data_IF_950017500211
#
_entry.id   IF_950017500211
#
_cell.length_a   1.000
_cell.length_b   1.000
_cell.length_c   1.000
_cell.angle_alpha   90.00
_cell.angle_beta   90.00
_cell.angle_gamma   90.00
#
_symmetry.space_group_name_H-M   'P 1'
#
loop_
_entity.id
_entity.type
_entity.pdbx_description
1 polymer ?
#
# COMPACT_ATOMS: atom_id res chain seq x y z
N UNK A 1 11.84 -14.27 -25.02
CA UNK A 1 10.98 -13.16 -24.11
C UNK A 1 11.77 -13.55 -22.68
N UNK A 2 12.88 -12.67 -22.45
CA UNK A 2 13.41 -12.97 -20.87
C UNK A 2 12.15 -13.10 -20.08
N UNK A 3 12.26 -14.14 -18.84
CA UNK A 3 11.32 -14.54 -17.65
C UNK A 3 12.21 -13.68 -16.79
N UNK A 4 12.24 -13.06 -16.23
CA UNK A 4 12.94 -12.75 -14.78
C UNK A 4 11.75 -12.87 -13.71
N UNK A 5 12.16 -14.30 -12.98
CA UNK A 5 11.42 -14.43 -11.78
C UNK A 5 12.14 -14.64 -10.23
N UNK A 6 12.24 -13.81 -9.17
CA UNK A 6 12.06 -13.71 -7.92
C UNK A 6 11.85 -14.83 -7.14
N UNK A 7 12.55 -15.66 -6.32
CA UNK A 7 12.45 -16.98 -5.49
C UNK A 7 13.21 -16.72 -3.93
N UNK A 8 12.55 -17.08 -2.94
CA UNK A 8 13.00 -17.51 -1.59
C UNK A 8 13.42 -18.61 -1.54
N UNK A 9 14.65 -18.64 -1.56
CA UNK A 9 15.25 -19.90 -1.41
C UNK A 9 16.04 -20.36 -0.11
N UNK A 10 16.20 -21.79 0.44
CA UNK A 10 17.24 -21.99 1.55
C UNK A 10 18.52 -22.96 0.53
N UNK A 11 19.83 -22.34 1.18
CA UNK A 11 20.91 -22.30 1.27
C UNK A 11 21.32 -23.79 1.50
N UNK A 12 21.22 -25.15 0.99
CA UNK A 12 21.66 -26.48 1.07
C UNK A 12 23.35 -26.46 1.24
N UNK A 13 23.83 -26.35 0.70
CA UNK A 13 25.37 -26.06 0.29
C UNK A 13 25.92 -24.75 -0.26
N UNK A 14 26.80 -24.52 0.52
CA UNK A 14 27.57 -23.37 0.36
C UNK A 14 29.48 -23.58 0.37
N UNK A 15 29.78 -24.81 0.11
CA UNK A 15 30.95 -25.54 -0.26
C UNK A 15 30.86 -25.65 -2.20
N UNK A 16 31.18 -24.56 -2.89
CA UNK A 16 31.41 -24.62 -4.36
C UNK A 16 32.35 -25.69 -4.82
N UNK A 17 33.03 -26.14 -3.83
CA UNK A 17 34.00 -27.68 -4.45
C UNK A 17 33.04 -28.58 -4.47
N UNK A 18 31.64 -28.85 -4.03
CA UNK A 18 31.05 -29.33 -4.51
C UNK A 18 30.20 -29.24 -5.38
N UNK A 19 30.27 -28.84 -6.25
CA UNK A 19 29.34 -28.34 -7.53
C UNK A 19 30.58 -29.09 -8.67
N UNK A 20 29.90 -29.68 -9.72
CA UNK A 20 30.43 -30.55 -10.86
C UNK A 20 31.46 -30.20 -10.96
N UNK A 21 31.81 -28.81 -11.32
CA UNK A 21 32.94 -28.29 -12.16
C UNK A 21 33.87 -27.94 -11.51
N UNK A 22 33.92 -27.56 -10.17
CA UNK A 22 35.21 -26.79 -9.33
C UNK A 22 35.67 -25.79 -9.38
N UNK A 23 35.12 -24.51 -9.97
CA UNK A 23 35.29 -23.66 -10.61
C UNK A 23 35.59 -22.45 -9.51
N UNK A 24 34.99 -22.54 -8.66
CA UNK A 24 35.00 -21.59 -6.85
C UNK A 24 34.44 -20.16 -7.36
N UNK A 25 33.37 -20.28 -8.42
CA UNK A 25 32.56 -18.80 -8.59
C UNK A 25 31.54 -18.26 -7.07
N UNK A 26 31.76 -18.95 -5.95
CA UNK A 26 31.29 -18.14 -4.64
C UNK A 26 29.65 -18.91 -5.14
N UNK A 27 29.72 -20.54 -5.71
CA UNK A 27 28.43 -20.59 -6.12
C UNK A 27 27.66 -21.34 -4.31
N UNK A 28 26.61 -21.15 -4.57
CA UNK A 28 25.65 -22.24 -3.24
C UNK A 28 24.15 -22.67 -4.01
N UNK A 29 24.04 -23.83 -3.25
CA UNK A 29 23.21 -24.81 -3.89
C UNK A 29 21.96 -24.89 -3.20
N UNK A 30 20.92 -24.67 -3.61
CA UNK A 30 19.54 -23.70 -3.47
C UNK A 30 18.42 -24.48 -3.59
N UNK A 31 17.24 -24.70 -2.72
CA UNK A 31 15.91 -25.07 -2.56
C UNK A 31 14.84 -23.91 -2.53
N UNK A 32 14.25 -23.66 -3.66
CA UNK A 32 13.17 -22.90 -3.89
C UNK A 32 11.47 -23.77 -3.30
N UNK A 33 11.12 -23.18 -2.69
CA UNK A 33 9.50 -24.12 -2.12
C UNK A 33 8.53 -23.57 -2.18
N UNK A 34 7.41 -23.98 -3.06
CA UNK A 34 7.46 -25.48 -3.14
C UNK A 34 8.06 -26.08 -4.33
N UNK A 35 8.40 -25.83 -4.91
CA UNK A 35 9.42 -26.03 -6.46
C UNK A 35 9.82 -27.28 -6.59
N UNK A 36 10.38 -27.36 -5.60
CA UNK A 36 11.68 -28.50 -5.50
C UNK A 36 11.75 -28.75 -4.17
N UNK A 37 10.51 -29.37 -3.50
CA UNK A 37 10.52 -29.66 -2.37
C UNK A 37 10.72 -31.29 -2.27
N UNK A 38 10.40 -32.02 -3.11
CA UNK A 38 10.72 -33.04 -3.31
C UNK A 38 12.29 -33.49 -3.89
N UNK A 39 12.63 -32.64 -4.80
CA UNK A 39 14.53 -32.42 -5.32
C UNK A 39 15.35 -32.84 -4.33
N UNK A 40 15.59 -34.11 -4.58
CA UNK A 40 17.36 -34.52 -4.20
C UNK A 40 18.23 -33.78 -4.26
N UNK A 41 18.90 -33.67 -2.69
CA UNK A 41 20.33 -32.49 -2.99
C UNK A 41 21.16 -32.50 -4.20
N UNK A 42 21.46 -33.67 -4.81
CA UNK A 42 22.70 -33.88 -5.65
C UNK A 42 21.87 -32.89 -7.08
N UNK A 43 20.27 -33.12 -7.14
CA UNK A 43 19.73 -32.07 -7.87
C UNK A 43 19.48 -30.94 -7.88
N UNK A 44 19.90 -30.14 -6.94
CA UNK A 44 19.81 -29.01 -6.73
C UNK A 44 20.77 -27.85 -6.94
N UNK A 45 20.18 -26.88 -7.92
CA UNK A 45 20.96 -25.59 -8.88
C UNK A 45 21.92 -24.95 -7.72
N UNK A 46 22.80 -25.20 -8.49
CA UNK A 46 24.16 -24.59 -8.10
C UNK A 46 24.33 -23.05 -8.79
N UNK A 47 24.17 -22.26 -8.17
CA UNK A 47 23.85 -19.78 -8.59
C UNK A 47 24.95 -19.45 -7.94
N UNK A 48 25.40 -18.21 -8.62
CA UNK A 48 26.39 -17.39 -8.61
C UNK A 48 25.66 -16.46 -8.22
N UNK A 49 26.94 -15.85 -7.32
CA UNK A 49 26.28 -13.87 -6.74
C UNK A 49 25.82 -13.26 -8.06
N UNK A 50 24.96 -12.34 -7.83
CA UNK A 50 24.73 -11.32 -8.91
C UNK A 50 25.73 -10.23 -8.73
N UNK A 51 26.73 -10.27 -7.83
CA UNK A 51 27.71 -9.36 -7.78
C UNK A 51 29.31 -10.06 -7.00
N UNK A 52 29.97 -9.60 -7.70
CA UNK A 52 31.43 -10.39 -7.34
C UNK A 52 31.80 -9.22 -5.65
N UNK A 53 31.60 -7.85 -5.73
CA UNK A 53 32.62 -7.20 -5.15
C UNK A 53 32.04 -6.89 -3.43
N UNK A 54 32.76 -7.29 -2.71
CA UNK A 54 32.22 -7.49 -1.41
C UNK A 54 31.10 -8.27 -1.15
N UNK A 55 30.40 -9.28 -1.38
CA UNK A 55 29.62 -10.06 -1.06
C UNK A 55 30.27 -11.38 -0.11
N UNK A 56 29.60 -11.49 1.03
CA UNK A 56 29.82 -12.84 1.54
C UNK A 56 29.44 -13.95 1.16
N UNK A 57 29.92 -15.10 1.37
CA UNK A 57 28.71 -16.66 0.89
C UNK A 57 27.85 -16.43 1.88
N UNK A 58 26.43 -16.89 1.18
CA UNK A 58 25.79 -17.04 2.52
C UNK A 58 25.84 -18.72 3.13
N UNK A 59 25.94 -19.15 4.24
CA UNK A 59 25.79 -19.86 5.04
C UNK A 59 24.82 -20.93 4.89
N UNK A 60 25.27 -22.14 4.87
CA UNK A 60 23.97 -23.15 4.65
C UNK A 60 22.85 -23.20 5.71
N UNK A 61 21.85 -23.39 5.23
CA UNK A 61 20.22 -23.06 6.09
C UNK A 61 20.01 -21.50 5.78
N UNK A 62 20.71 -20.79 5.53
CA UNK A 62 20.16 -19.16 5.11
C UNK A 62 18.98 -19.28 4.05
N UNK A 63 18.38 -18.38 4.59
CA UNK A 63 17.51 -17.74 3.24
C UNK A 63 18.06 -16.58 2.45
N UNK A 64 17.65 -16.66 1.21
CA UNK A 64 18.35 -16.02 0.12
C UNK A 64 17.30 -15.58 -0.73
N UNK A 65 17.11 -14.20 -1.34
CA UNK A 65 16.26 -13.90 -2.55
C UNK A 65 17.51 -14.41 -4.29
N UNK A 66 17.12 -15.13 -4.70
CA UNK A 66 17.46 -15.71 -6.14
C UNK A 66 16.33 -15.18 -6.86
N UNK A 67 17.31 -14.97 -8.24
CA UNK A 67 16.40 -14.48 -9.40
C UNK A 67 17.24 -15.32 -10.53
N UNK A 68 15.84 -15.73 -11.33
CA UNK A 68 16.12 -16.94 -12.40
C UNK A 68 15.57 -15.99 -13.59
N UNK A 69 16.68 -16.32 -14.52
CA UNK A 69 16.25 -15.40 -15.93
C UNK A 69 15.36 -16.80 -17.02
N UNK A 70 15.65 -17.83 -16.67
CA UNK A 70 14.90 -18.81 -17.47
C UNK A 70 13.46 -19.49 -16.74
N UNK A 71 12.64 -20.01 -17.17
CA UNK A 71 11.46 -21.20 -16.58
C UNK A 71 12.24 -22.56 -15.61
N UNK A 72 13.29 -22.67 -16.48
CA UNK A 72 14.27 -24.02 -15.93
C UNK A 72 15.21 -24.27 -14.87
N UNK A 73 15.14 -23.02 -14.26
CA UNK A 73 15.69 -22.88 -12.66
C UNK A 73 17.65 -23.38 -13.51
N UNK A 74 17.81 -22.83 -14.39
CA UNK A 74 19.13 -23.44 -15.33
C UNK A 74 20.20 -22.11 -15.25
N UNK A 75 19.58 -20.82 -15.06
CA UNK A 75 20.70 -19.56 -14.71
C UNK A 75 19.57 -19.23 -13.77
N UNK A 76 20.34 -18.53 -12.74
CA UNK A 76 19.98 -18.35 -11.57
C UNK A 76 21.23 -17.32 -10.82
N UNK A 77 20.91 -16.31 -9.86
CA UNK A 77 21.85 -15.35 -9.48
C UNK A 77 21.09 -15.06 -8.01
N UNK A 78 22.18 -15.31 -7.28
CA UNK A 78 21.61 -14.78 -5.31
C UNK A 78 22.31 -13.90 -5.27
N UNK A 79 21.52 -12.97 -4.83
CA UNK A 79 21.87 -11.56 -3.85
C UNK A 79 21.92 -11.53 -2.59
N UNK A 80 23.28 -11.63 -2.02
CA UNK A 80 23.92 -11.85 -0.64
C UNK A 80 23.22 -10.84 0.16
N UNK A 81 22.76 -9.93 0.41
CA UNK A 81 22.63 -8.84 0.57
C UNK A 81 21.13 -8.57 1.66
N UNK A 82 20.92 -8.94 2.86
CA UNK A 82 20.25 -8.36 3.42
C UNK A 82 20.23 -6.84 3.39
N UNK A 83 21.14 -6.41 3.24
CA UNK A 83 20.98 -4.87 3.09
C UNK A 83 20.65 -4.27 1.60
N UNK A 84 20.23 -5.04 0.41
CA UNK A 84 19.73 -4.81 -0.96
C UNK A 84 18.50 -5.26 -0.79
N UNK A 85 17.75 -5.36 0.82
CA UNK A 85 16.35 -5.68 0.66
C UNK A 85 16.14 -4.49 1.69
N UNK A 86 16.68 -4.18 2.58
CA UNK A 86 16.58 -3.07 3.74
C UNK A 86 16.91 -1.52 2.97
N UNK A 87 17.92 -1.31 2.69
CA UNK A 87 18.14 -0.08 1.56
C UNK A 87 17.30 -0.17 0.53
N UNK A 88 16.42 -0.67 -0.41
CA UNK A 88 15.96 -0.54 -1.08
C UNK A 88 14.55 -0.58 -1.57
N UNK A 89 14.21 -1.28 -0.57
CA UNK A 89 12.80 -1.47 0.20
C UNK A 89 12.94 -1.54 1.58
N UNK A 90 12.72 -0.21 2.24
CA UNK A 90 12.48 0.07 3.38
C UNK A 90 10.41 -0.20 3.90
N UNK A 91 10.72 -1.32 3.82
CA UNK A 91 9.06 -1.68 4.89
C UNK A 91 8.84 -0.87 6.29
N UNK A 92 9.46 -0.22 7.09
CA UNK A 92 9.20 0.38 7.46
C UNK A 92 8.62 1.21 8.21
N UNK A 93 9.11 1.81 6.72
CA UNK A 93 8.19 3.25 6.16
C UNK A 93 7.02 3.26 6.08
N UNK A 94 6.72 2.02 5.29
CA UNK A 94 5.55 1.68 4.62
C UNK A 94 4.48 1.26 5.93
N UNK A 95 4.82 0.55 6.85
CA UNK A 95 3.95 0.04 7.46
C UNK A 95 3.87 1.37 8.96
N UNK A 96 4.89 1.91 8.52
CA UNK A 96 4.39 3.57 9.94
C UNK A 96 3.83 4.36 9.19
N UNK A 97 3.41 4.56 7.79
CA UNK A 97 2.18 4.95 7.24
C UNK A 97 1.41 4.68 7.11
N UNK A 98 0.93 3.78 7.16
CA UNK A 98 -0.66 3.08 6.49
C UNK A 98 -0.80 2.90 8.09
N UNK A 99 -0.12 2.40 9.24
CA UNK A 99 -0.50 1.92 10.51
C UNK A 99 -1.25 3.39 11.43
N UNK A 100 -0.83 4.69 10.42
CA UNK A 100 -1.65 5.70 10.76
C UNK A 100 -3.34 6.04 10.59
N UNK A 101 -3.40 5.20 9.56
CA UNK A 101 -4.92 4.80 8.55
C UNK A 101 -5.77 3.77 9.26
N UNK A 102 -6.73 4.68 10.14
CA UNK A 102 -7.19 3.44 11.13
C UNK A 102 -8.19 2.55 10.32
N UNK A 103 -9.16 2.93 9.21
CA UNK A 103 -9.67 2.12 8.51
C UNK A 103 -9.00 0.65 7.45
N UNK A 104 -7.63 1.06 7.65
CA UNK A 104 -6.82 -0.05 6.79
C UNK A 104 -7.21 -1.44 8.09
N UNK A 105 -7.02 -1.04 9.14
CA UNK A 105 -6.65 -2.05 10.29
C UNK A 105 -5.68 -2.39 10.73
N UNK A 106 -5.24 -3.57 11.16
CA UNK A 106 -4.15 -3.95 11.65
C UNK A 106 -3.40 -4.27 10.66
N UNK A 107 -2.22 -3.90 10.32
CA UNK A 107 -0.93 -4.07 9.28
C UNK A 107 0.16 -4.72 10.14
N UNK A 108 0.16 -6.46 9.32
CA UNK A 108 1.59 -6.95 9.89
C UNK A 108 2.27 -7.64 8.24
N UNK A 109 3.82 -7.25 8.50
CA UNK A 109 4.46 -7.72 7.18
C UNK A 109 3.64 -9.53 6.87
N UNK A 110 3.74 -9.76 5.61
CA UNK A 110 3.65 -9.24 4.41
C UNK A 110 2.45 -9.07 4.04
N UNK A 111 1.68 -8.62 4.76
CA UNK A 111 -0.22 -8.80 4.42
C UNK A 111 -0.38 -7.18 3.66
N UNK A 112 0.62 -6.63 3.63
CA UNK A 112 0.65 -5.17 2.57
C UNK A 112 1.19 -5.48 1.05
N UNK A 113 0.51 -5.42 0.29
CA UNK A 113 1.06 -5.50 -1.07
C UNK A 113 0.88 -3.92 -1.87
N UNK A 114 1.84 -3.30 -2.02
CA UNK A 114 1.53 -2.54 -2.36
C UNK A 114 3.36 -1.75 -3.49
N UNK A 115 2.67 -0.51 -4.04
CA UNK A 115 3.72 0.05 -4.85
C UNK A 115 3.82 1.45 -4.91
N UNK A 116 5.20 1.88 -4.43
CA UNK A 116 6.00 3.35 -4.14
C UNK A 116 6.36 4.21 -5.07
N UNK A 117 5.72 4.88 -5.08
CA UNK A 117 6.02 6.56 -6.42
C UNK A 117 6.94 7.26 -5.92
N UNK A 118 7.93 8.21 -6.57
CA UNK A 118 8.75 9.24 -6.10
C UNK A 118 8.23 10.18 -5.70
N UNK A 119 7.12 10.28 -5.79
CA UNK A 119 6.51 11.86 -4.89
C UNK A 119 5.99 11.44 -3.94
N UNK A 120 5.99 9.84 -3.36
CA UNK A 120 5.93 9.41 -1.76
C UNK A 120 4.55 8.81 -1.90
N UNK A 121 3.87 8.72 -2.79
CA UNK A 121 2.46 8.05 -2.66
C UNK A 121 2.55 6.15 -3.08
N UNK A 122 1.78 5.89 -2.19
CA UNK A 122 2.14 4.50 -1.75
C UNK A 122 0.71 3.84 -2.34
N UNK A 123 0.33 3.46 -3.54
CA UNK A 123 -0.71 2.81 -3.89
C UNK A 123 -0.77 1.06 -3.02
N UNK A 124 -1.73 0.28 -2.45
CA UNK A 124 -1.69 -0.62 -1.30
C UNK A 124 -3.09 -1.16 -1.23
N UNK A 125 -2.60 -2.57 -0.80
CA UNK A 125 -3.97 -3.38 -0.30
C UNK A 125 -3.30 -4.47 0.68
N UNK A 126 -4.26 -4.47 1.39
CA UNK A 126 -4.01 -5.29 3.03
C UNK A 126 -4.82 -6.38 2.32
N UNK A 127 -3.87 -7.51 2.66
CA UNK A 127 -4.32 -8.90 1.95
C UNK A 127 -5.11 -9.46 3.24
N UNK A 128 -5.10 -9.20 4.46
CA UNK A 128 -5.71 -10.05 5.66
C UNK A 128 -6.49 -9.51 6.05
N UNK A 129 -7.48 -8.03 5.50
CA UNK A 129 -8.09 -7.19 6.19
C UNK A 129 -9.20 -7.38 4.74
N UNK A 130 -8.54 -6.95 3.69
CA UNK A 130 -9.28 -6.53 2.45
C UNK A 130 -9.33 -5.71 1.86
N UNK A 131 -8.51 -4.67 2.74
CA UNK A 131 -9.04 -2.71 2.48
C UNK A 131 -7.86 -2.78 1.23
N UNK A 132 -7.83 -1.95 0.78
CA UNK A 132 -7.45 -1.33 -0.74
C UNK A 132 -7.03 0.24 -0.56
N UNK A 133 -6.52 0.86 -0.66
CA UNK A 133 -5.98 2.19 -1.32
C UNK A 133 -4.93 3.27 -1.74
N UNK A 134 -4.65 4.52 -1.39
CA UNK A 134 -3.96 5.36 -1.36
C UNK A 134 -3.78 5.82 -1.06
N UNK A 135 -2.05 6.41 -0.22
CA UNK A 135 -1.70 7.01 0.77
C UNK A 135 -0.67 8.12 0.26
N UNK A 136 -0.51 9.32 0.31
CA UNK A 136 0.30 10.13 0.06
C UNK A 136 1.73 10.64 0.81
N UNK A 137 2.83 10.92 1.20
CA UNK A 137 3.46 11.12 2.22
C UNK A 137 2.95 12.37 3.08
N UNK A 138 2.07 13.27 2.50
CA UNK A 138 1.31 14.50 3.38
C UNK A 138 0.63 13.99 4.09
N UNK A 139 0.24 12.50 4.63
CA UNK A 139 -1.17 12.15 5.43
C UNK A 139 -1.69 12.35 4.57
N UNK A 140 -2.31 12.48 3.27
CA UNK A 140 -3.49 12.50 2.78
C UNK A 140 -3.71 10.81 1.91
N UNK A 141 -5.01 10.34 2.08
CA UNK A 141 -5.25 9.26 1.68
C UNK A 141 -6.75 8.99 0.63
N UNK A 142 -7.12 8.03 -0.08
CA UNK A 142 -8.08 7.13 -0.02
C UNK A 142 -8.30 6.06 0.11
N UNK A 143 -9.15 5.38 0.49
CA UNK A 143 -9.40 4.39 1.40
C UNK A 143 -10.61 3.57 1.11
N UNK A 144 -10.67 2.01 0.30
CA UNK A 144 -11.80 1.12 0.12
C UNK A 144 -11.60 0.13 1.87
N UNK A 145 -12.74 0.47 2.84
CA UNK A 145 -12.34 -1.09 3.90
C UNK A 145 -13.28 -2.06 2.71
N UNK A 146 -12.92 -3.16 4.17
CA UNK A 146 -13.26 -4.60 3.38
C UNK A 146 -14.76 -4.55 3.40
N UNK A 147 -16.06 -4.09 4.18
CA UNK A 147 -17.23 -3.43 3.80
C UNK A 147 -17.67 -2.60 2.66
N UNK A 148 -16.98 -2.12 1.62
CA UNK A 148 -16.56 -1.32 0.57
C UNK A 148 -17.16 -0.04 1.10
N UNK A 149 -17.03 0.71 2.37
CA UNK A 149 -16.90 1.93 2.62
C UNK A 149 -15.68 2.93 2.32
N UNK A 150 -15.83 3.77 1.77
CA UNK A 150 -15.18 5.07 1.32
C UNK A 150 -14.64 6.12 1.72
N UNK A 151 -13.05 5.93 2.12
CA UNK A 151 -12.82 7.45 3.01
C UNK A 151 -11.53 7.87 2.07
N UNK A 152 -11.94 9.53 2.36
CA UNK A 152 -11.14 10.47 1.39
C UNK A 152 -10.42 10.82 2.69
N UNK A 153 -9.17 11.31 3.05
CA UNK A 153 -8.59 12.41 4.17
C UNK A 153 -7.68 13.43 3.51
N UNK A 154 -7.41 14.57 3.23
CA UNK A 154 -6.72 15.76 2.82
C UNK A 154 -5.57 15.88 4.53
N UNK A 155 -4.45 16.44 3.87
CA UNK A 155 -3.36 16.53 4.85
C UNK A 155 -3.78 16.97 5.79
N UNK A 156 -4.87 17.87 5.77
CA UNK A 156 -5.12 18.78 7.41
C UNK A 156 -6.52 18.32 7.94
N UNK A 157 -6.82 16.73 7.89
CA UNK A 157 -7.51 16.52 8.89
C UNK A 157 -8.96 16.45 8.34
N UNK A 158 -9.65 16.51 7.06
CA UNK A 158 -10.08 16.82 6.42
C UNK A 158 -10.81 15.90 6.11
N UNK A 159 -12.06 14.88 6.76
CA UNK A 159 -12.42 13.49 6.15
C UNK A 159 -13.61 13.56 5.25
N UNK A 160 -13.97 12.64 4.38
CA UNK A 160 -15.32 13.05 3.74
C UNK A 160 -15.23 10.85 3.43
N UNK A 161 -16.25 10.49 4.44
CA UNK A 161 -16.41 9.27 4.87
C UNK A 161 -18.16 9.17 4.14
N UNK A 162 -17.98 7.69 3.22
CA UNK A 162 -19.24 7.06 3.00
C UNK A 162 -19.41 5.57 2.75
N UNK A 163 -20.47 5.46 3.38
CA UNK A 163 -21.55 3.99 3.76
C UNK A 163 -22.69 3.96 3.39
N UNK A 164 -23.03 2.73 3.97
CA UNK A 164 -24.80 2.51 3.90
C UNK A 164 -25.62 3.56 4.24
N UNK A 165 -25.27 4.18 5.42
CA UNK A 165 -25.81 5.37 6.04
C UNK A 165 -25.67 6.91 5.28
N UNK A 166 -24.83 7.17 4.32
CA UNK A 166 -24.70 8.33 3.63
C UNK A 166 -23.77 8.62 3.16
N UNK A 167 -23.31 10.13 3.26
CA UNK A 167 -22.35 10.78 3.13
C UNK A 167 -21.82 11.69 4.23
N UNK A 168 -20.59 11.75 5.00
CA UNK A 168 -20.24 12.60 6.15
C UNK A 168 -19.04 13.37 5.54
N UNK A 169 -19.20 14.16 6.42
CA UNK A 169 -18.10 15.04 5.90
C UNK A 169 -17.73 15.59 7.21
N UNK A 170 -16.81 15.60 7.57
CA UNK A 170 -15.85 15.69 9.64
C UNK A 170 -14.83 16.55 8.68
N UNK A 171 -15.25 18.27 8.98
CA UNK A 171 -13.91 19.22 9.05
C UNK A 171 -13.04 19.27 9.84
N UNK A 172 -11.81 19.44 9.89
CA UNK A 172 -10.97 19.92 11.19
C UNK A 172 -11.24 21.20 12.14
N UNK A 173 -11.34 21.09 12.89
CA UNK A 173 -12.03 21.89 14.31
C UNK A 173 -11.82 23.39 13.29
N UNK A 174 -12.90 23.64 13.31
CA UNK A 174 -13.13 25.54 12.82
C UNK A 174 -13.72 25.93 12.37
N UNK A 175 -13.35 24.68 11.27
CA UNK A 175 -14.05 24.92 9.81
C UNK A 175 -15.18 24.62 9.17
N UNK A 176 -16.07 25.29 7.86
CA UNK A 176 -17.48 24.93 7.87
C UNK A 176 -17.02 24.01 6.70
N UNK A 177 -18.49 23.01 6.69
CA UNK A 177 -18.16 22.68 5.27
C UNK A 177 -19.31 24.24 3.88
N UNK A 178 -18.21 23.91 3.22
CA UNK A 178 -18.17 24.72 2.52
C UNK A 178 -18.88 24.26 0.64
N UNK A 179 -20.10 24.18 0.56
CA UNK A 179 -20.35 23.17 -0.39
C UNK A 179 -20.69 24.97 -1.88
N UNK A 180 -20.00 24.82 -3.11
CA UNK A 180 -19.92 25.75 -3.72
C UNK A 180 -20.29 24.93 -5.44
N UNK A 181 -21.08 26.32 -5.57
CA UNK A 181 -21.56 25.67 -7.47
C UNK A 181 -20.51 25.79 -7.99
N UNK A 182 -20.03 25.55 -9.20
CA UNK A 182 -19.21 25.26 -10.51
C UNK A 182 -18.86 26.67 -10.73
N UNK A 183 -19.14 27.73 -10.34
CA UNK A 183 -18.87 29.16 -10.17
C UNK A 183 -18.44 29.60 -9.13
N UNK A 184 -17.41 28.68 -8.35
CA UNK A 184 -17.17 29.05 -6.73
C UNK A 184 -18.06 29.81 -5.93
N UNK A 185 -19.86 30.12 -6.27
CA UNK A 185 -20.59 31.51 -5.12
C UNK A 185 -21.11 30.07 -4.88
N UNK A 186 -21.19 30.24 -3.21
CA UNK A 186 -21.86 28.87 -2.18
C UNK A 186 -22.74 29.29 -2.97
N UNK A 187 -23.05 27.34 -2.82
CA UNK A 187 -24.26 26.36 -2.88
C UNK A 187 -24.98 27.48 -1.92
N UNK A 188 -26.60 27.87 -2.83
CA UNK A 188 -27.70 28.12 -2.16
C UNK A 188 -28.75 27.19 -2.14
N UNK A 189 -28.98 26.04 -1.28
CA UNK A 189 -29.69 25.10 -1.23
C UNK A 189 -31.37 25.90 -1.56
N UNK A 190 -32.27 26.24 -2.69
CA UNK A 190 -33.10 26.54 -3.09
C UNK A 190 -33.87 27.26 -1.85
N UNK A 191 -33.51 28.37 -2.09
CA UNK A 191 -34.47 29.62 -0.59
C UNK A 191 -36.06 29.26 -0.86
N UNK A 192 -36.10 27.88 -0.30
CA UNK A 192 -37.66 27.97 0.26
C UNK A 192 -37.26 28.00 1.89
N UNK A 193 -37.68 29.37 2.51
CA UNK A 193 -36.73 28.81 4.09
C UNK A 193 -37.74 28.04 4.91
N UNK A 194 -36.47 27.65 5.45
CA UNK A 194 -37.27 26.63 6.29
C UNK A 194 -38.43 26.44 7.58
N UNK A 195 -38.72 27.79 7.34
CA UNK A 195 -40.34 28.98 7.41
C UNK A 195 -41.02 27.49 7.35
N UNK A 196 -41.16 27.49 5.78
CA UNK A 196 -42.09 25.94 5.19
C UNK A 196 -42.25 25.01 5.96
N UNK A 197 -41.31 24.04 6.81
CA UNK A 197 -41.03 22.86 7.34
C UNK A 197 -41.13 23.06 8.60
N UNK A 198 -41.11 24.17 9.48
CA UNK A 198 -40.61 24.23 10.59
C UNK A 198 -42.02 25.12 11.30
N UNK A 199 -42.66 25.80 10.63
CA UNK A 199 -43.99 26.75 11.10
C UNK A 199 -43.62 27.79 11.49
N UNK A 200 -42.14 28.09 11.75
CA UNK A 200 -41.97 29.29 12.44
C UNK A 200 -42.24 30.71 11.49
N UNK A 201 -42.60 31.48 11.07
CA UNK A 201 -42.52 33.06 10.29
C UNK A 201 -41.57 34.13 10.78
N UNK A 202 -40.94 33.98 9.89
CA UNK A 202 -39.32 35.07 9.66
C UNK A 202 -40.30 36.17 8.64
N UNK A 203 -41.42 36.48 9.40
CA UNK A 203 -42.16 37.74 8.38
C UNK A 203 -41.24 39.03 9.10
N UNK A 204 -41.08 40.09 8.46
CA UNK A 204 -40.13 40.79 8.42
C UNK A 204 -40.17 41.73 7.30
N UNK A 205 -39.31 43.01 7.20
CA UNK A 205 -39.66 44.05 6.07
C UNK A 205 -38.27 43.68 5.27
N UNK A 206 -37.09 43.60 5.93
CA UNK A 206 -36.49 42.60 5.46
C UNK A 206 -36.44 41.57 4.46
N UNK A 207 -37.40 40.50 4.80
CA UNK A 207 -37.51 39.43 3.73
C UNK A 207 -38.69 39.69 2.66
N UNK A 208 -39.00 40.95 2.43
CA UNK A 208 -39.56 41.41 1.57
C UNK A 208 -41.25 41.42 1.66
N UNK A 209 -41.55 40.82 2.89
CA UNK A 209 -43.21 40.26 2.86
C UNK A 209 -43.99 42.16 3.70
N UNK A 210 -44.58 42.57 3.04
CA UNK A 210 -44.81 44.22 3.39
C UNK A 210 -46.34 44.37 3.80
N UNK A 211 -47.23 42.74 3.79
CA UNK A 211 -48.72 43.24 3.64
C UNK A 211 -48.96 42.43 4.54
N UNK A 212 -48.50 41.78 5.78
CA UNK A 212 -49.44 40.98 6.56
C UNK A 212 -49.99 41.66 7.53
N UNK A 213 -51.40 41.18 7.41
CA UNK A 213 -52.37 41.83 7.94
C UNK A 213 -52.44 41.32 9.47
N UNK A 214 -51.50 41.69 10.55
CA UNK A 214 -52.05 41.14 11.93
C UNK A 214 -50.69 40.92 12.95
N UNK A 215 -49.87 41.96 12.82
CA UNK A 215 -48.65 42.03 13.89
C UNK A 215 -48.83 43.07 14.48
#
# INVERSE_FOLDING_TARGET
MLSLKIYYAQVIDNDDTNSDDNQKLARVQIRILPEMKDVGAKYLPWIKPFSINGMNVPQKNDYIITIFIDKFFRTGFYINDKLFLENFFDYSTIETNINKITEVGTITYPDIKCRTYEDGTIEFHNVSTGSHGVYHKSGAYQIIDPNGNIYLKDKTGNKISMNTTGIKFQPFAGKNLVLQTVTSALWNPNILPNCIFTGAPHGGKTAGITDLKGS
#
